data_IF_730892270435
#
_entry.id   IF_730892270435
#
_cell.length_a   1.000
_cell.length_b   1.000
_cell.length_c   1.000
_cell.angle_alpha   90.00
_cell.angle_beta   90.00
_cell.angle_gamma   90.00
#
_symmetry.space_group_name_H-M   'P 1'
#
loop_
_entity.id
_entity.type
_entity.pdbx_description
1 polymer ?
#
# COMPACT_ATOMS: atom_id res chain seq x y z
N UNK A 1 11.05 -12.39 -5.71
CA UNK A 1 10.21 -11.91 -4.41
C UNK A 1 9.72 -13.28 -3.83
N UNK A 2 9.74 -14.49 -4.87
CA UNK A 2 8.98 -15.52 -4.48
C UNK A 2 10.00 -17.05 -4.60
N UNK A 3 10.98 -16.95 -4.17
CA UNK A 3 11.74 -18.35 -4.25
C UNK A 3 10.98 -19.33 -3.97
N UNK A 4 11.41 -20.48 -4.66
CA UNK A 4 10.38 -21.70 -5.00
C UNK A 4 9.07 -21.81 -5.05
N UNK A 5 8.40 -20.87 -5.62
CA UNK A 5 6.93 -20.42 -5.90
C UNK A 5 6.45 -19.34 -6.88
N UNK A 6 7.72 -19.02 -7.43
CA UNK A 6 7.54 -18.50 -8.95
C UNK A 6 6.68 -19.03 -10.05
N UNK A 7 6.51 -20.10 -9.98
CA UNK A 7 5.57 -20.54 -11.56
C UNK A 7 3.76 -20.18 -11.05
N UNK A 8 3.60 -19.93 -9.78
CA UNK A 8 2.12 -19.45 -9.55
C UNK A 8 1.76 -18.15 -9.57
N UNK A 9 2.82 -17.32 -9.49
CA UNK A 9 2.79 -15.94 -9.06
C UNK A 9 1.77 -15.45 -10.71
N UNK A 10 2.35 -15.65 -11.93
CA UNK A 10 2.11 -15.15 -12.92
C UNK A 10 0.66 -15.16 -13.19
N UNK A 11 0.06 -16.20 -13.03
CA UNK A 11 -1.33 -17.02 -12.93
C UNK A 11 -2.16 -16.04 -11.96
N UNK A 12 -1.88 -15.78 -10.82
CA UNK A 12 -2.42 -15.31 -9.59
C UNK A 12 -2.37 -13.66 -9.94
N UNK A 13 -1.21 -12.92 -10.37
CA UNK A 13 -1.07 -11.48 -11.42
C UNK A 13 -2.89 -11.41 -12.16
N UNK A 14 -2.58 -12.57 -12.79
CA UNK A 14 -3.34 -12.19 -14.08
C UNK A 14 -4.86 -12.38 -14.08
N UNK A 15 -5.14 -13.24 -12.53
CA UNK A 15 -6.69 -13.61 -12.21
C UNK A 15 -7.24 -11.77 -11.33
N UNK A 16 -5.63 -11.05 -10.71
CA UNK A 16 -6.07 -9.64 -10.12
C UNK A 16 -6.17 -8.75 -11.12
N UNK A 17 -5.34 -9.15 -12.40
CA UNK A 17 -5.48 -8.05 -13.35
C UNK A 17 -6.88 -7.95 -14.40
N UNK A 18 -7.75 -9.13 -14.42
CA UNK A 18 -8.78 -9.63 -14.86
C UNK A 18 -9.77 -8.88 -14.04
N UNK A 19 -9.73 -8.94 -12.74
CA UNK A 19 -10.83 -8.55 -11.47
C UNK A 19 -10.99 -7.17 -11.72
N UNK A 20 -9.37 -6.28 -11.65
CA UNK A 20 -9.69 -5.10 -11.52
C UNK A 20 -10.01 -4.39 -13.02
N UNK A 21 -9.52 -5.05 -14.18
CA UNK A 21 -10.03 -4.55 -15.65
C UNK A 21 -11.28 -4.37 -15.91
N UNK A 22 -12.26 -5.54 -15.38
CA UNK A 22 -13.46 -5.26 -15.62
C UNK A 22 -14.58 -3.53 -15.29
N UNK A 23 -13.81 -2.94 -14.69
CA UNK A 23 -14.47 -1.64 -13.98
C UNK A 23 -13.74 -0.44 -14.09
N UNK A 24 -12.38 -0.72 -14.29
CA UNK A 24 -11.30 0.62 -14.71
C UNK A 24 -10.30 0.20 -15.56
N UNK A 25 -9.58 1.25 -16.20
CA UNK A 25 -8.89 1.01 -17.07
C UNK A 25 -7.25 0.96 -15.97
N UNK A 26 -6.13 -0.22 -16.27
CA UNK A 26 -4.98 -0.60 -16.07
C UNK A 26 -4.14 -0.11 -16.75
N UNK A 27 -3.54 0.48 -16.39
CA UNK A 27 -1.74 0.63 -16.80
C UNK A 27 -0.80 -0.34 -16.04
N UNK A 28 -0.38 -1.19 -17.34
CA UNK A 28 0.21 -2.33 -16.50
C UNK A 28 1.99 -1.92 -17.04
N UNK A 29 2.86 -1.92 -15.90
CA UNK A 29 4.59 -1.42 -16.12
C UNK A 29 4.66 -3.01 -16.54
N UNK A 30 5.72 -3.36 -17.38
CA UNK A 30 6.31 -4.32 -18.05
C UNK A 30 7.62 -4.31 -17.88
N UNK A 31 8.05 -5.04 -17.13
CA UNK A 31 9.89 -4.78 -17.52
C UNK A 31 10.89 -5.79 -18.63
N UNK A 32 10.04 -6.73 -18.47
CA UNK A 32 10.77 -7.81 -19.99
C UNK A 32 9.61 -8.55 -20.48
N UNK A 33 10.00 -9.08 -21.60
CA UNK A 33 9.09 -10.30 -22.48
C UNK A 33 7.40 -9.68 -22.43
N UNK A 34 7.12 -8.22 -22.65
CA UNK A 34 6.15 -7.84 -23.02
C UNK A 34 5.18 -8.34 -23.97
N UNK A 35 5.88 -9.60 -25.43
CA UNK A 35 5.14 -9.89 -26.24
C UNK A 35 4.32 -10.68 -25.85
N UNK A 36 5.22 -11.94 -24.87
CA UNK A 36 4.61 -12.69 -24.21
C UNK A 36 3.31 -12.84 -23.43
N UNK A 37 3.63 -11.53 -22.31
CA UNK A 37 2.45 -10.79 -21.60
C UNK A 37 0.98 -10.23 -22.51
N UNK A 38 1.75 -9.64 -23.32
CA UNK A 38 0.24 -9.48 -24.19
C UNK A 38 -0.28 -10.42 -25.00
N UNK A 39 0.41 -11.87 -25.40
CA UNK A 39 -0.05 -12.95 -25.64
C UNK A 39 -0.90 -13.51 -24.14
N UNK A 40 -0.44 -13.31 -23.40
CA UNK A 40 -1.51 -13.86 -22.39
C UNK A 40 -2.91 -13.05 -21.99
N UNK A 41 -2.49 -11.51 -22.03
CA UNK A 41 -3.57 -10.70 -21.97
C UNK A 41 -4.74 -11.41 -22.70
N UNK A 42 -4.81 -11.28 -23.89
CA UNK A 42 -5.53 -11.55 -24.97
C UNK A 42 -6.26 -12.79 -25.23
N UNK A 43 -5.26 -13.81 -24.67
CA UNK A 43 -5.76 -15.22 -24.35
C UNK A 43 -6.89 -15.03 -23.43
N UNK A 44 -6.29 -14.60 -22.55
CA UNK A 44 -7.54 -14.49 -21.16
C UNK A 44 -8.75 -13.23 -21.21
N UNK A 45 -8.69 -13.06 -22.80
CA UNK A 45 -9.71 -12.38 -23.16
C UNK A 45 -9.99 -10.51 -22.37
N UNK A 46 -8.84 -10.29 -21.34
CA UNK A 46 -8.55 -9.40 -20.54
C UNK A 46 -8.55 -8.21 -21.31
N UNK A 47 -9.83 -6.74 -20.98
CA UNK A 47 -9.09 -5.65 -21.90
C UNK A 47 -9.07 -4.52 -20.59
N UNK A 48 -9.11 -3.25 -21.37
CA UNK A 48 -9.31 -2.13 -20.89
C UNK A 48 -7.41 -2.15 -19.79
N UNK A 49 -6.30 -2.37 -20.96
CA UNK A 49 -5.10 -2.59 -20.65
C UNK A 49 -4.44 -2.07 -21.37
N UNK A 50 -3.60 -0.69 -20.79
CA UNK A 50 -2.45 -0.02 -21.28
C UNK A 50 -1.30 -0.61 -20.85
N UNK A 51 -0.17 -0.73 -21.57
CA UNK A 51 1.30 -1.41 -21.58
C UNK A 51 2.03 -0.13 -21.46
N UNK A 52 3.12 -0.33 -20.85
CA UNK A 52 4.31 0.43 -20.21
C UNK A 52 5.66 -0.18 -20.14
N UNK A 53 6.70 -0.11 -20.82
CA UNK A 53 7.58 -0.56 -20.88
C UNK A 53 8.65 0.05 -20.60
N UNK A 54 9.00 0.07 -19.01
CA UNK A 54 9.53 0.64 -17.67
C UNK A 54 10.67 -0.74 -17.23
N UNK A 55 11.67 -0.63 -16.93
CA UNK A 55 12.69 -1.78 -16.08
C UNK A 55 12.18 -1.29 -14.85
N UNK A 56 12.17 -2.16 -14.17
CA UNK A 56 11.68 -2.84 -12.81
C UNK A 56 13.04 -3.61 -12.12
N UNK A 57 13.12 -3.11 -10.39
CA UNK A 57 13.49 -4.81 -9.86
C UNK A 57 12.79 -5.54 -9.02
N UNK A 58 11.51 -5.15 -8.44
CA UNK A 58 10.47 -5.47 -8.00
C UNK A 58 9.12 -5.00 -8.37
N UNK A 59 8.24 -5.56 -7.87
CA UNK A 59 6.66 -5.91 -8.51
C UNK A 59 6.03 -4.47 -7.82
N UNK A 60 6.38 -4.19 -6.48
CA UNK A 60 5.80 -3.59 -5.79
C UNK A 60 5.85 -1.89 -5.81
N UNK A 61 4.73 -1.86 -6.65
CA UNK A 61 4.41 -0.12 -7.30
C UNK A 61 4.34 0.68 -6.19
N UNK A 62 3.22 -0.14 -5.17
CA UNK A 62 3.15 0.67 -3.98
C UNK A 62 4.06 1.60 -3.52
N UNK A 63 5.14 1.01 -3.07
CA UNK A 63 6.08 1.76 -2.57
C UNK A 63 7.06 2.35 -3.84
N UNK A 64 7.39 2.11 -4.77
CA UNK A 64 8.16 2.71 -5.83
C UNK A 64 7.69 3.69 -6.65
N UNK A 65 6.28 3.30 -6.75
CA UNK A 65 5.28 4.18 -7.86
C UNK A 65 4.64 5.54 -7.43
N UNK A 66 4.02 5.87 -8.53
CA UNK A 66 4.13 7.75 -8.23
C UNK A 66 2.69 7.84 -7.03
N UNK A 67 3.37 8.93 -6.42
CA UNK A 67 2.17 9.43 -5.49
C UNK A 67 1.03 10.64 -5.83
N UNK A 68 0.35 10.41 -6.33
CA UNK A 68 -0.65 11.46 -6.92
C UNK A 68 -1.49 12.16 -6.20
N UNK A 69 -0.74 13.71 -6.22
CA UNK A 69 -1.95 14.43 -5.90
C UNK A 69 -2.77 15.51 -6.74
N UNK A 70 -4.10 15.96 -7.13
CA UNK A 70 -4.69 16.19 -7.77
C UNK A 70 -5.44 17.60 -7.04
N UNK A 71 -5.40 18.89 -8.27
CA UNK A 71 -6.05 20.48 -7.80
C UNK A 71 -7.21 19.94 -8.55
N UNK A 72 -8.56 19.72 -7.79
CA UNK A 72 -10.09 20.03 -8.43
C UNK A 72 -10.45 21.09 -9.30
N UNK A 73 -10.16 22.22 -8.55
CA UNK A 73 -10.83 23.35 -9.18
C UNK A 73 -9.44 23.78 -10.89
N UNK A 74 -8.46 23.62 -10.69
CA UNK A 74 -7.35 23.79 -12.00
C UNK A 74 -7.61 22.28 -12.73
N UNK A 75 -8.00 21.68 -12.22
CA UNK A 75 -8.13 20.12 -12.93
C UNK A 75 -6.63 19.56 -13.05
N UNK A 76 -6.27 19.78 -12.49
CA UNK A 76 -4.10 19.28 -12.32
C UNK A 76 -4.45 17.72 -11.74
N UNK A 77 -3.61 17.11 -12.55
CA UNK A 77 -2.65 16.18 -11.38
C UNK A 77 -1.31 15.94 -11.50
N UNK A 78 -0.39 15.86 -10.54
CA UNK A 78 0.77 15.78 -10.25
C UNK A 78 1.46 14.77 -9.71
N UNK A 79 2.71 14.24 -9.59
CA UNK A 79 3.49 13.39 -9.28
C UNK A 79 4.34 13.68 -8.16
N UNK A 80 4.43 13.12 -7.09
CA UNK A 80 5.03 13.12 -6.14
C UNK A 80 6.05 12.70 -5.96
N UNK A 81 7.41 12.29 -6.22
CA UNK A 81 8.19 11.99 -6.47
C UNK A 81 9.22 11.51 -5.64
N UNK A 82 8.56 10.68 -4.26
CA UNK A 82 9.60 10.17 -3.32
C UNK A 82 10.49 9.67 -3.86
N UNK A 83 11.79 9.60 -3.16
CA UNK A 83 12.98 8.35 -3.14
C UNK A 83 12.43 7.47 -2.97
N UNK A 84 12.67 6.01 -3.71
CA UNK A 84 12.97 4.66 -2.78
C UNK A 84 14.50 4.40 -2.77
N UNK A 85 14.96 3.79 -1.80
CA UNK A 85 15.88 2.91 -1.26
C UNK A 85 15.92 1.51 -1.19
N UNK A 86 14.57 0.65 -1.70
CA UNK A 86 14.81 -0.59 -1.11
C UNK A 86 14.14 -0.92 0.64
N UNK A 87 13.61 -0.17 0.64
CA UNK A 87 13.28 0.06 2.14
C UNK A 87 14.43 -0.15 3.18
N UNK A 88 15.68 0.72 2.95
CA UNK A 88 16.77 0.34 3.69
C UNK A 88 17.07 -0.89 4.22
N UNK A 89 17.14 -1.81 2.95
CA UNK A 89 17.03 -3.25 3.50
C UNK A 89 17.89 -3.81 2.40
N UNK A 90 17.30 -3.53 1.01
CA UNK A 90 18.20 -4.57 -0.24
C UNK A 90 18.59 -3.06 -1.51
N UNK A 91 19.50 -3.81 -1.86
CA UNK A 91 20.51 -2.95 -2.85
C UNK A 91 20.12 -3.04 -4.50
N UNK A 92 19.04 -3.78 -4.72
CA UNK A 92 18.46 -3.69 -5.84
C UNK A 92 17.26 -3.08 -6.14
N UNK A 93 17.11 -1.87 -6.42
CA UNK A 93 15.97 -0.67 -6.10
C UNK A 93 16.10 0.50 -7.13
N UNK A 94 17.28 0.26 -7.89
CA UNK A 94 17.77 1.63 -8.63
C UNK A 94 17.06 1.76 -9.79
N UNK A 95 16.01 0.78 -10.42
CA UNK A 95 15.30 0.64 -11.25
C UNK A 95 13.91 1.45 -11.37
N UNK A 96 13.83 0.89 -9.32
CA UNK A 96 12.28 0.79 -9.27
C UNK A 96 12.51 2.50 -8.97
N UNK A 97 13.50 2.95 -8.57
CA UNK A 97 13.53 4.54 -7.88
C UNK A 97 13.56 5.71 -9.08
N UNK A 98 13.62 4.66 -10.01
CA UNK A 98 13.38 5.43 -11.64
C UNK A 98 12.05 5.64 -12.14
N UNK A 99 10.95 4.38 -11.95
CA UNK A 99 9.73 4.37 -12.45
C UNK A 99 8.99 5.66 -12.33
N UNK A 100 8.92 6.65 -11.14
CA UNK A 100 7.72 8.05 -11.00
C UNK A 100 8.49 8.91 -12.55
N UNK A 101 10.12 8.59 -12.58
CA UNK A 101 10.38 9.64 -13.71
C UNK A 101 10.37 9.39 -15.31
N UNK A 102 9.79 7.97 -15.53
CA UNK A 102 9.58 7.12 -16.61
C UNK A 102 8.08 7.21 -16.53
N UNK A 103 6.94 7.04 -15.90
CA UNK A 103 5.73 7.86 -16.13
C UNK A 103 5.56 8.70 -16.05
N UNK A 104 6.03 9.55 -15.47
CA UNK A 104 5.89 11.35 -15.34
C UNK A 104 6.07 11.77 -16.94
N UNK A 105 7.20 11.05 -17.51
CA UNK A 105 7.65 11.19 -19.10
C UNK A 105 6.47 10.73 -20.18
N UNK A 106 6.25 9.37 -19.90
CA UNK A 106 5.30 8.56 -20.80
C UNK A 106 4.22 9.13 -20.81
N UNK A 107 3.45 9.69 -19.97
CA UNK A 107 2.38 10.28 -19.45
C UNK A 107 1.96 11.85 -19.52
N UNK A 108 3.26 12.68 -19.58
CA UNK A 108 3.34 13.88 -19.61
C UNK A 108 2.47 14.40 -18.13
N UNK A 109 3.13 13.58 -17.15
CA UNK A 109 2.94 14.62 -15.77
C UNK A 109 3.41 14.90 -15.11
N UNK A 110 3.63 16.28 -14.97
CA UNK A 110 4.20 17.31 -13.98
C UNK A 110 4.92 16.73 -12.89
N UNK A 111 5.80 16.61 -12.03
CA UNK A 111 6.47 16.27 -10.83
C UNK A 111 6.76 17.11 -10.20
N UNK A 112 7.15 16.69 -8.90
CA UNK A 112 7.80 17.53 -7.65
C UNK A 112 8.49 16.55 -7.45
N UNK A 113 9.75 16.76 -6.80
CA UNK A 113 10.66 16.06 -6.00
C UNK A 113 10.55 16.55 -4.31
N UNK A 114 10.10 15.99 -3.60
CA UNK A 114 9.80 15.97 -2.89
C UNK A 114 11.48 16.16 -1.77
N UNK A 115 11.88 17.24 -1.08
CA UNK A 115 13.33 17.80 -0.95
C UNK A 115 13.35 18.16 0.74
N UNK A 116 14.23 18.03 1.30
CA UNK A 116 14.74 18.63 2.65
C UNK A 116 16.27 19.28 2.85
N UNK A 117 15.96 20.43 3.10
CA UNK A 117 17.30 21.20 3.61
C UNK A 117 17.55 21.03 4.97
N UNK A 118 18.81 20.08 4.97
CA UNK A 118 19.42 19.87 7.00
C UNK A 118 20.47 20.15 6.48
N UNK A 119 21.23 20.70 7.50
CA UNK A 119 22.53 21.22 7.64
C UNK A 119 23.39 21.57 6.28
N UNK A 120 23.00 22.57 5.34
CA UNK A 120 23.07 23.04 4.23
C UNK A 120 23.15 22.02 2.90
N UNK A 121 22.80 20.88 3.41
CA UNK A 121 22.06 20.07 2.62
C UNK A 121 21.00 19.66 1.80
N UNK A 122 20.84 19.99 0.48
CA UNK A 122 19.61 18.99 -0.22
C UNK A 122 19.62 17.98 0.00
N UNK A 123 18.28 17.47 0.46
CA UNK A 123 18.06 15.32 0.13
C UNK A 123 17.17 15.18 -0.65
N UNK A 124 17.24 14.12 -1.38
CA UNK A 124 15.31 13.85 -1.67
C UNK A 124 15.15 12.82 -0.41
N UNK A 125 13.82 13.26 -0.31
CA UNK A 125 13.17 12.30 0.80
C UNK A 125 12.38 10.57 0.13
N UNK A 126 13.16 10.25 1.08
CA UNK A 126 12.44 8.54 0.89
C UNK A 126 10.98 8.53 1.17
N UNK A 127 10.15 7.72 0.70
CA UNK A 127 8.78 7.48 1.16
C UNK A 127 8.24 6.55 0.42
N UNK A 128 8.14 5.51 1.00
CA UNK A 128 6.85 4.35 0.47
C UNK A 128 5.41 4.71 0.58
N UNK A 129 4.66 4.63 -0.55
CA UNK A 129 3.66 4.45 -0.49
C UNK A 129 2.33 3.94 0.57
N UNK A 130 2.83 2.81 0.79
CA UNK A 130 2.74 1.74 1.85
C UNK A 130 3.07 1.95 3.84
N UNK A 131 3.56 2.62 3.53
CA UNK A 131 4.07 3.60 4.76
C UNK A 131 3.45 4.96 5.16
N UNK A 132 2.12 5.08 4.37
CA UNK A 132 1.22 6.10 4.83
C UNK A 132 -0.33 5.95 4.53
N UNK A 133 -1.63 6.17 4.78
CA UNK A 133 -2.75 6.09 4.74
C UNK A 133 -3.20 7.51 4.50
N UNK A 134 -4.24 8.17 4.11
CA UNK A 134 -4.93 9.54 3.78
C UNK A 134 -6.19 9.28 3.87
N UNK A 135 -6.88 10.32 4.75
CA UNK A 135 -8.76 10.44 4.49
C UNK A 135 -8.81 11.43 3.36
N UNK A 136 -7.85 12.19 2.62
CA UNK A 136 -8.29 13.15 1.62
C UNK A 136 -8.78 14.26 1.99
N UNK A 137 -8.85 14.36 4.07
CA UNK A 137 -9.24 15.67 4.51
C UNK A 137 -8.32 16.15 5.38
N UNK A 138 -7.13 15.65 5.05
CA UNK A 138 -6.45 16.32 6.51
C UNK A 138 -5.92 16.13 7.25
N UNK A 139 -6.01 14.11 7.28
CA UNK A 139 -5.76 13.55 8.07
C UNK A 139 -4.60 12.39 7.44
N UNK A 140 -4.01 11.60 8.46
CA UNK A 140 -2.66 10.58 8.05
C UNK A 140 -2.74 9.61 8.77
N UNK A 141 -2.50 8.37 8.20
CA UNK A 141 -2.05 7.38 9.24
C UNK A 141 -0.88 6.72 8.99
N UNK A 142 0.52 6.28 10.18
CA UNK A 142 1.55 6.21 10.05
C UNK A 142 2.49 5.18 11.10
N UNK A 143 3.07 4.74 11.20
CA UNK A 143 3.69 4.13 11.96
C UNK A 143 4.93 4.45 12.48
N UNK A 144 5.25 4.85 13.54
CA UNK A 144 6.71 4.94 14.52
C UNK A 144 7.74 3.91 14.16
N UNK A 145 7.43 2.42 14.00
CA UNK A 145 8.28 1.30 13.45
C UNK A 145 8.55 1.42 12.56
N UNK A 146 8.10 2.26 11.34
CA UNK A 146 8.40 2.59 9.80
C UNK A 146 9.35 3.70 9.68
N UNK A 147 9.00 4.84 10.55
CA UNK A 147 9.40 5.89 10.39
C UNK A 147 10.28 6.54 10.76
N UNK A 148 10.59 6.06 12.00
CA UNK A 148 11.01 6.51 13.05
C UNK A 148 12.14 5.42 14.01
N UNK A 149 12.29 4.36 13.67
CA UNK A 149 13.49 3.28 13.84
C UNK A 149 14.33 3.39 13.16
N UNK A 150 15.59 2.70 14.29
CA UNK A 150 17.07 2.22 13.06
C UNK A 150 16.86 1.58 12.77
N UNK A 151 16.32 0.64 12.62
CA UNK A 151 16.45 -0.54 12.11
C UNK A 151 16.40 0.13 10.59
N UNK A 152 16.35 -0.38 9.21
CA UNK A 152 16.00 0.17 8.39
C UNK A 152 15.18 1.58 7.94
N UNK A 153 16.01 2.50 8.45
CA UNK A 153 16.20 3.72 8.53
C UNK A 153 15.81 4.54 7.05
N UNK A 154 14.75 5.07 6.73
CA UNK A 154 14.75 5.26 5.48
C UNK A 154 15.63 7.11 5.39
N UNK A 155 14.84 7.51 6.35
CA UNK A 155 15.67 9.41 6.12
C UNK A 155 16.10 9.36 7.16
N UNK A 156 17.89 9.11 7.12
CA UNK A 156 18.65 9.76 8.06
C UNK A 156 18.70 10.94 9.06
N UNK A 157 18.08 10.59 10.39
CA UNK A 157 18.36 11.24 11.47
C UNK A 157 16.71 12.29 11.38
N UNK A 158 15.64 11.85 10.74
CA UNK A 158 14.75 12.20 10.74
C UNK A 158 13.90 11.81 11.89
N UNK A 159 13.72 13.19 12.63
CA UNK A 159 12.26 12.79 13.85
C UNK A 159 10.84 12.86 13.51
N UNK A 160 10.27 12.76 14.19
CA UNK A 160 8.78 12.57 14.02
C UNK A 160 8.06 14.42 13.49
N UNK A 161 8.23 15.29 13.96
CA UNK A 161 8.38 16.76 13.34
C UNK A 161 8.88 17.31 11.94
N UNK A 162 9.97 16.26 11.52
CA UNK A 162 10.34 16.21 10.12
C UNK A 162 9.29 15.59 9.17
N UNK A 163 8.88 14.57 9.60
CA UNK A 163 7.73 13.93 8.98
C UNK A 163 6.46 14.79 8.47
N UNK A 164 6.14 15.27 9.96
CA UNK A 164 4.88 15.99 10.06
C UNK A 164 5.02 17.26 9.11
N UNK A 165 6.17 18.26 9.16
CA UNK A 165 5.84 19.11 8.63
C UNK A 165 6.51 18.83 6.91
N UNK A 166 6.75 17.57 6.74
CA UNK A 166 6.84 17.01 4.83
C UNK A 166 6.10 16.92 4.90
N UNK A 167 4.70 15.49 5.44
CA UNK A 167 3.61 16.02 5.02
C UNK A 167 2.46 17.18 5.20
N UNK A 168 2.75 17.89 5.88
CA UNK A 168 1.96 18.87 5.67
C UNK A 168 2.13 20.34 4.59
N UNK A 169 3.58 20.08 4.05
CA UNK A 169 4.16 21.11 3.11
C UNK A 169 3.70 20.10 1.90
N UNK A 170 3.69 18.88 1.66
CA UNK A 170 3.73 17.89 0.54
C UNK A 170 1.92 17.89 0.45
N UNK A 171 1.69 17.37 0.96
CA UNK A 171 0.43 16.90 1.42
C UNK A 171 -1.06 17.43 1.73
N UNK A 172 -0.51 18.91 2.64
CA UNK A 172 -1.35 19.41 3.54
C UNK A 172 -1.92 18.74 4.36
N UNK A 173 -1.20 17.99 4.79
CA UNK A 173 -1.69 17.18 6.18
C UNK A 173 -1.68 17.92 7.54
N UNK A 174 -2.66 17.73 8.22
CA UNK A 174 -3.24 18.66 9.85
C UNK A 174 -3.10 17.52 10.67
N UNK A 175 -3.71 16.75 10.50
CA UNK A 175 -3.56 15.71 11.71
C UNK A 175 -3.24 14.86 11.52
N UNK A 176 -2.15 13.45 12.46
CA UNK A 176 -1.49 12.73 12.46
C UNK A 176 -1.56 12.08 13.20
N UNK A 177 -1.78 10.61 12.74
CA UNK A 177 -1.91 9.69 13.78
C UNK A 177 -0.90 8.46 13.53
N UNK A 178 0.12 8.66 14.73
CA UNK A 178 1.00 7.88 14.63
C UNK A 178 1.02 6.41 15.94
N UNK A 179 0.39 5.13 14.55
CA UNK A 179 0.27 3.98 15.26
C UNK A 179 2.26 3.81 15.87
N UNK A 180 2.59 2.64 16.39
CA UNK A 180 3.12 1.97 17.38
C UNK A 180 4.15 1.22 16.41
N UNK A 181 3.80 -0.48 15.91
CA UNK A 181 4.09 -1.29 15.44
C UNK A 181 3.31 -1.75 14.20
N UNK A 182 3.69 -2.37 13.75
CA UNK A 182 3.31 -3.30 12.29
C UNK A 182 2.98 -4.62 13.04
N UNK A 183 3.10 -5.86 11.86
CA UNK A 183 2.80 -7.23 11.86
C UNK A 183 3.93 -7.86 11.81
N UNK A 184 4.05 -8.68 12.70
CA UNK A 184 5.33 -10.23 12.23
C UNK A 184 5.05 -10.27 11.15
N UNK A 185 6.32 -10.44 10.72
CA UNK A 185 6.69 -11.16 9.06
C UNK A 185 6.49 -9.93 8.52
N UNK A 186 6.60 -8.78 7.97
CA UNK A 186 6.65 -8.06 7.47
C UNK A 186 7.65 -7.23 7.27
N UNK A 187 7.95 -7.26 6.39
CA UNK A 187 9.98 -7.06 5.93
C UNK A 187 9.87 -5.58 5.29
N UNK A 188 8.58 -4.90 5.36
CA UNK A 188 8.40 -2.88 5.15
C UNK A 188 8.85 -2.67 6.27
N UNK A 189 9.15 -3.29 7.51
CA UNK A 189 9.42 -2.71 9.00
C UNK A 189 8.19 -2.05 9.40
N UNK A 190 7.20 -2.21 9.35
CA UNK A 190 5.70 -1.63 9.94
C UNK A 190 4.70 -0.80 8.85
N UNK A 191 4.92 -1.19 7.67
CA UNK A 191 3.81 -0.53 6.88
C UNK A 191 2.82 -0.50 7.48
N UNK A 192 2.12 0.89 7.47
CA UNK A 192 0.39 1.33 7.98
C UNK A 192 -0.81 0.59 6.67
N UNK A 193 -0.62 0.29 5.48
CA UNK A 193 -1.17 -0.24 4.66
C UNK A 193 -1.36 -2.24 5.25
N UNK A 194 -0.72 -2.67 5.90
CA UNK A 194 -0.77 -4.13 6.44
C UNK A 194 -1.69 -3.93 7.60
N UNK A 195 -1.42 -2.67 8.40
CA UNK A 195 -2.65 -2.88 9.53
C UNK A 195 -3.94 -1.94 9.61
N UNK A 196 -3.88 -0.80 8.90
CA UNK A 196 -4.97 -0.05 9.13
C UNK A 196 -5.08 1.18 7.72
N UNK A 197 -6.35 1.13 7.25
CA UNK A 197 -6.48 1.61 6.61
C UNK A 197 -7.52 2.49 6.43
N UNK A 198 -8.34 4.17 6.05
CA UNK A 198 -8.97 4.64 5.69
C UNK A 198 -10.05 4.16 4.31
N UNK A 199 -11.30 3.97 5.11
CA UNK A 199 -12.21 3.56 3.95
C UNK A 199 -13.38 4.46 4.04
N UNK A 200 -13.06 5.89 4.33
CA UNK A 200 -14.08 7.10 4.40
C UNK A 200 -13.34 7.90 4.98
N UNK A 201 -13.53 8.84 4.82
CA UNK A 201 -13.25 10.57 5.55
C UNK A 201 -13.49 10.32 6.99
N UNK A 202 -14.05 9.59 7.73
CA UNK A 202 -14.70 9.76 9.00
C UNK A 202 -14.84 7.92 9.56
N UNK A 203 -13.52 6.86 8.40
CA UNK A 203 -13.78 5.88 9.05
C UNK A 203 -12.44 5.12 8.60
N UNK A 204 -12.66 4.34 9.52
CA UNK A 204 -10.92 3.74 9.11
C UNK A 204 -11.35 1.55 9.57
N UNK A 205 -10.84 1.33 9.02
CA UNK A 205 -10.78 -0.27 9.14
C UNK A 205 -9.18 -0.64 9.94
N UNK A 206 -9.23 -1.45 10.60
CA UNK A 206 -8.09 -1.97 11.05
C UNK A 206 -7.98 -3.26 11.69
N UNK A 207 -6.87 -4.01 11.64
CA UNK A 207 -6.47 -5.45 11.55
C UNK A 207 -6.63 -5.35 13.62
N UNK A 208 -6.99 -6.77 13.66
CA UNK A 208 -7.25 -6.95 14.92
C UNK A 208 -6.45 -8.25 15.61
N UNK A 209 -6.23 -8.74 16.68
CA UNK A 209 -5.84 -10.12 16.88
C UNK A 209 -6.26 -10.28 18.55
N UNK A 210 -7.55 -11.13 18.06
CA UNK A 210 -8.02 -11.86 19.24
C UNK A 210 -7.18 -12.90 20.73
N UNK A 211 -6.39 -13.46 19.68
CA UNK A 211 -5.40 -14.94 20.85
C UNK A 211 -4.22 -13.63 21.45
N UNK A 212 -4.98 -13.67 22.55
CA UNK A 212 -3.70 -12.79 23.63
C UNK A 212 -2.43 -13.74 23.53
N UNK A 213 -2.46 -14.85 23.23
CA UNK A 213 -1.12 -15.36 23.12
C UNK A 213 0.21 -15.17 21.90
N UNK A 214 -1.21 -14.95 20.64
CA UNK A 214 0.15 -13.86 19.46
C UNK A 214 0.73 -13.77 19.37
N UNK A 215 1.83 -13.24 18.87
CA UNK A 215 2.89 -12.23 19.07
C UNK A 215 2.24 -10.37 18.55
N UNK A 216 1.67 -10.64 17.38
CA UNK A 216 0.54 -9.13 17.19
C UNK A 216 -0.53 -8.55 17.90
N UNK A 217 -0.54 -9.58 19.01
CA UNK A 217 -1.80 -8.88 19.65
C UNK A 217 -1.59 -7.72 20.58
N UNK A 218 -0.18 -7.66 21.48
CA UNK A 218 -0.05 -6.58 22.39
C UNK A 218 0.16 -5.72 21.42
N UNK A 219 0.28 -5.47 20.34
CA UNK A 219 0.88 -4.37 19.08
C UNK A 219 -0.58 -3.87 18.56
N UNK A 220 -0.86 -4.52 17.80
CA UNK A 220 -2.32 -4.30 17.32
C UNK A 220 -3.60 -4.17 18.32
N UNK A 221 -3.77 -4.33 19.58
CA UNK A 221 -4.42 -3.82 20.82
C UNK A 221 -3.51 -2.14 21.28
N UNK A 222 -2.55 -1.82 21.20
CA UNK A 222 -2.06 -0.74 21.49
C UNK A 222 -2.48 0.10 20.13
N UNK A 223 -2.72 -0.27 18.98
CA UNK A 223 -2.83 0.61 17.89
C UNK A 223 -4.29 0.86 17.71
N UNK A 224 -4.71 -0.19 17.99
CA UNK A 224 -6.62 -0.08 18.13
C UNK A 224 -6.99 1.19 19.60
N UNK A 225 -5.97 1.06 20.44
CA UNK A 225 -6.49 1.98 21.20
C UNK A 225 -6.02 3.36 21.02
N UNK A 226 -5.35 3.67 19.93
CA UNK A 226 -4.37 4.82 20.15
C UNK A 226 -5.80 5.77 18.57
N UNK A 227 -6.11 4.72 17.59
CA UNK A 227 -7.32 4.84 16.81
C UNK A 227 -8.46 5.22 17.68
N UNK A 228 -8.70 4.55 18.34
CA UNK A 228 -10.22 4.43 19.77
C UNK A 228 -10.16 6.06 19.73
N UNK A 229 -9.13 6.77 20.52
CA UNK A 229 -9.20 7.99 21.12
C UNK A 229 -8.50 9.08 19.90
N UNK A 230 -8.02 8.52 18.68
CA UNK A 230 -7.69 9.45 17.49
C UNK A 230 -8.91 10.36 16.80
N UNK A 231 -9.01 11.46 16.71
CA UNK A 231 -10.19 12.25 16.49
C UNK A 231 -9.60 12.86 14.70
N UNK A 232 -10.27 13.45 13.88
CA UNK A 232 -10.28 13.75 12.58
C UNK A 232 -9.81 15.39 12.56
N UNK A 233 -9.47 15.79 11.53
CA UNK A 233 -9.12 17.06 11.17
C UNK A 233 -9.82 17.71 11.91
N UNK A 234 -11.18 17.70 11.87
CA UNK A 234 -12.40 18.31 12.50
C UNK A 234 -12.48 18.36 13.70
N UNK A 235 -12.41 17.50 14.64
CA UNK A 235 -12.12 17.25 16.10
C UNK A 235 -13.37 15.92 16.41
N UNK A 236 -13.49 15.32 15.37
CA UNK A 236 -14.45 14.34 15.49
C UNK A 236 -13.91 13.09 15.53
N UNK A 237 -14.24 12.17 16.67
CA UNK A 237 -14.10 10.55 16.42
C UNK A 237 -14.58 9.51 15.29
N UNK A 238 -13.00 8.84 14.55
CA UNK A 238 -13.71 7.86 14.01
C UNK A 238 -14.47 6.70 14.07
N UNK A 239 -15.41 6.30 13.13
CA UNK A 239 -15.59 5.21 13.15
C UNK A 239 -14.76 4.32 12.93
N UNK A 240 -14.39 2.67 13.78
CA UNK A 240 -13.43 2.32 13.80
C UNK A 240 -14.43 0.96 13.40
N UNK A 241 -13.65 0.20 12.40
CA UNK A 241 -14.23 -1.21 12.09
C UNK A 241 -13.08 -2.55 12.22
N UNK A 242 -13.09 -2.99 13.28
CA UNK A 242 -12.21 -3.87 13.69
C UNK A 242 -12.31 -5.12 12.57
N UNK A 243 -11.31 -5.87 12.23
CA UNK A 243 -11.04 -6.81 10.96
C UNK A 243 -9.94 -7.81 11.88
N UNK A 244 -10.77 -9.14 11.74
CA UNK A 244 -9.43 -9.94 12.47
C UNK A 244 -7.98 -10.20 11.62
N UNK A 245 -7.30 -10.34 11.86
CA UNK A 245 -6.26 -10.95 11.24
C UNK A 245 -6.60 -12.61 11.02
N UNK A 246 -5.27 -12.81 9.72
CA UNK A 246 -5.44 -14.23 9.38
C UNK A 246 -4.86 -15.20 10.68
N UNK A 247 -5.53 -16.51 10.45
CA UNK A 247 -4.29 -17.68 11.39
C UNK A 247 -3.27 -17.29 10.89
N UNK A 248 -2.17 -17.66 11.87
CA UNK A 248 -0.71 -17.37 11.37
C UNK A 248 -0.35 -18.35 10.11
N UNK A 249 -0.03 -17.52 9.36
CA UNK A 249 0.60 -18.82 8.02
C UNK A 249 1.95 -18.41 7.82
N UNK A 250 2.66 -19.48 7.79
CA UNK A 250 4.14 -20.58 7.50
C UNK A 250 4.31 -20.97 6.35
N UNK A 251 5.44 -20.32 5.64
CA UNK A 251 5.83 -20.90 4.38
C UNK A 251 7.64 -21.21 5.01
N UNK A 252 8.11 -22.45 4.56
CA UNK A 252 9.08 -22.25 4.71
C UNK A 252 9.98 -22.03 6.33
N UNK A 253 8.97 -22.34 7.15
CA UNK A 253 9.30 -22.15 8.74
C UNK A 253 9.45 -20.62 9.22
N UNK A 254 8.89 -19.58 8.15
CA UNK A 254 8.51 -18.01 7.96
C UNK A 254 7.49 -17.66 8.30
N UNK A 255 6.96 -17.16 9.39
CA UNK A 255 5.68 -16.25 9.47
C UNK A 255 5.74 -15.35 8.08
N UNK A 256 4.28 -15.54 7.42
CA UNK A 256 4.68 -14.33 6.65
C UNK A 256 3.26 -12.83 7.11
N UNK A 257 3.46 -12.11 6.28
CA UNK A 257 2.62 -11.07 7.36
C UNK A 257 1.13 -11.09 6.18
N UNK A 258 0.81 -12.22 6.48
CA UNK A 258 -1.02 -11.86 5.67
C UNK A 258 -1.61 -11.12 6.36
N UNK A 259 -2.17 -10.15 5.80
CA UNK A 259 -3.37 -9.24 6.41
C UNK A 259 -4.54 -8.70 4.60
N UNK A 260 -5.74 -8.80 5.56
CA UNK A 260 -6.98 -8.56 5.54
C UNK A 260 -6.79 -7.11 4.89
N UNK A 261 -6.03 -6.01 5.24
CA UNK A 261 -5.96 -4.52 5.16
C UNK A 261 -5.33 -4.39 4.04
N UNK A 262 -4.36 -4.93 3.57
CA UNK A 262 -3.85 -5.07 1.78
C UNK A 262 -4.81 -5.28 1.03
N UNK A 263 -5.79 -4.99 0.76
CA UNK A 263 -7.29 -4.80 0.11
C UNK A 263 -6.74 -3.57 -1.07
N UNK A 264 -7.63 -3.94 -2.77
CA UNK A 264 -7.15 -2.76 -3.26
C UNK A 264 -8.98 -2.01 -3.31
N UNK A 265 -9.09 -1.13 -3.47
CA UNK A 265 -10.25 0.20 -3.39
C UNK A 265 -10.33 0.43 -5.10
N UNK A 266 -11.46 -0.81 -5.97
CA UNK A 266 -11.54 -0.72 -6.99
C UNK A 266 -12.51 0.25 -7.71
N UNK A 267 -12.74 0.83 -8.70
CA UNK A 267 -14.38 1.68 -8.82
C UNK A 267 -15.84 1.28 -7.91
N UNK A 268 -15.91 -0.09 -8.68
CA UNK A 268 -17.19 -0.61 -8.25
C UNK A 268 -16.96 -2.07 -7.25
N UNK A 269 -15.38 -1.71 -6.98
CA UNK A 269 -15.25 -3.01 -6.61
C UNK A 269 -14.00 -2.92 -5.31
N UNK A 270 -14.08 -4.22 -4.41
CA UNK A 270 -13.10 -4.10 -3.59
C UNK A 270 -12.40 -5.58 -3.95
N UNK A 271 -10.75 -5.77 -4.10
CA UNK A 271 -10.32 -6.45 -4.02
C UNK A 271 -9.36 -6.99 -3.09
N UNK A 272 -10.18 -8.10 -2.35
CA UNK A 272 -9.66 -8.63 -0.81
C UNK A 272 -8.86 -9.40 -1.16
N UNK A 273 -7.87 -9.71 -0.44
CA UNK A 273 -6.93 -11.04 0.07
C UNK A 273 -7.64 -11.98 0.39
N UNK A 274 -7.53 -13.15 0.23
CA UNK A 274 -8.20 -13.99 1.13
C UNK A 274 -6.47 -15.46 1.49
N UNK A 275 -6.97 -16.00 2.58
CA UNK A 275 -5.38 -16.72 2.81
C UNK A 275 -5.86 -18.58 3.05
N UNK A 276 -6.94 -18.62 2.36
CA UNK A 276 -7.66 -20.21 3.29
C UNK A 276 -7.78 -20.58 4.56
N UNK A 277 -7.79 -19.61 5.23
CA UNK A 277 -7.98 -19.38 6.96
C UNK A 277 -9.44 -19.52 7.12
N UNK A 278 -9.82 -19.70 8.24
CA UNK A 278 -11.27 -19.50 8.77
C UNK A 278 -11.62 -18.63 9.13
N UNK A 279 -10.80 -17.35 9.70
CA UNK A 279 -11.19 -16.15 9.23
C UNK A 279 -11.33 -15.29 8.04
N UNK A 280 -11.18 -15.76 6.90
CA UNK A 280 -11.57 -15.64 5.56
C UNK A 280 -12.86 -15.01 5.52
N UNK A 281 -13.71 -15.70 6.11
CA UNK A 281 -15.49 -15.60 6.03
C UNK A 281 -16.25 -14.44 6.61
N UNK A 282 -15.07 -14.28 7.81
CA UNK A 282 -15.50 -13.34 9.04
C UNK A 282 -14.97 -11.72 8.21
N UNK A 283 -14.12 -12.07 7.31
CA UNK A 283 -13.57 -10.57 6.41
C UNK A 283 -13.89 -10.61 5.85
N UNK A 284 -14.70 -11.23 4.82
CA UNK A 284 -15.68 -11.10 3.63
C UNK A 284 -16.92 -10.45 4.26
N UNK A 285 -17.29 -10.84 5.71
CA UNK A 285 -18.92 -10.64 5.70
C UNK A 285 -18.54 -9.47 5.96
N UNK A 286 -17.54 -8.49 7.02
CA UNK A 286 -17.33 -7.43 7.57
C UNK A 286 -17.16 -6.69 6.48
N UNK A 287 -16.60 -6.74 5.05
CA UNK A 287 -15.92 -6.02 3.72
C UNK A 287 -17.44 -6.03 3.24
N UNK A 288 -18.39 -6.85 3.11
CA UNK A 288 -19.65 -6.76 2.62
C UNK A 288 -20.23 -5.55 3.03
N UNK A 289 -20.78 -6.01 4.65
CA UNK A 289 -21.50 -5.43 5.30
C UNK A 289 -21.23 -3.47 5.38
N UNK A 290 -20.04 -3.21 5.14
CA UNK A 290 -19.60 -1.75 4.57
C UNK A 290 -19.61 -1.28 3.72
N UNK A 291 -18.65 -2.05 2.26
CA UNK A 291 -18.68 -1.80 1.62
C UNK A 291 -20.03 -2.13 0.71
N UNK A 292 -21.36 -1.93 0.89
CA UNK A 292 -22.49 -2.32 -0.16
C UNK A 292 -22.86 -1.63 -0.96
N UNK A 293 -22.31 -0.89 -1.58
CA UNK A 293 -22.41 0.27 -2.94
C UNK A 293 -20.34 -0.80 -3.65
N UNK A 294 -20.08 -1.28 -3.72
CA UNK A 294 -18.75 -2.42 -3.64
C UNK A 294 -19.07 -3.77 -4.18
N UNK A 295 -18.97 -4.47 -5.05
CA UNK A 295 -18.93 -5.81 -4.79
C UNK A 295 -17.54 -6.49 -4.58
N UNK A 296 -17.43 -7.27 -3.11
CA UNK A 296 -16.41 -7.47 -2.51
C UNK A 296 -16.45 -8.70 -3.78
N UNK A 297 -15.17 -8.72 -4.49
CA UNK A 297 -13.87 -10.16 -5.05
C UNK A 297 -13.09 -10.42 -4.58
N UNK A 298 -12.71 -11.64 -3.91
CA UNK A 298 -11.54 -12.24 -3.04
C UNK A 298 -10.59 -12.64 -4.22
N UNK A 299 -9.40 -13.11 -3.77
CA UNK A 299 -7.89 -13.33 -4.00
C UNK A 299 -7.38 -14.00 -3.26
N UNK A 300 -7.29 -15.41 -3.72
CA UNK A 300 -6.37 -16.82 -2.92
C UNK A 300 -4.72 -15.57 -2.39
N UNK A 301 -4.26 -15.22 -1.80
CA UNK A 301 -3.16 -15.15 -1.72
C UNK A 301 -2.05 -15.64 -0.82
N UNK A 302 -2.44 -16.96 -0.78
CA UNK A 302 -2.07 -17.83 -0.12
C UNK A 302 -0.61 -18.30 -0.08
N UNK A 303 0.02 -17.97 -1.43
CA UNK A 303 1.25 -18.04 -2.59
C UNK A 303 1.39 -16.98 -3.08
N UNK A 304 0.86 -15.69 -3.27
CA UNK A 304 1.49 -14.02 -3.37
C UNK A 304 2.34 -14.25 -1.97
N UNK A 305 1.52 -13.65 -0.85
CA UNK A 305 2.33 -13.31 0.25
C UNK A 305 3.77 -14.16 1.12
N UNK A 306 4.16 -15.02 0.48
CA UNK A 306 5.23 -15.50 0.43
C UNK A 306 6.45 -14.38 -0.29
N UNK A 307 6.12 -13.59 -0.90
CA UNK A 307 6.70 -12.26 -1.24
C UNK A 307 6.70 -10.86 -0.83
N UNK A 308 5.97 -11.06 0.66
CA UNK A 308 5.80 -10.44 1.75
C UNK A 308 5.00 -9.06 1.44
N UNK A 309 3.92 -9.29 1.02
CA UNK A 309 3.25 -8.37 0.67
C UNK A 309 2.26 -8.70 -0.62
N UNK A 310 0.63 -8.25 -0.84
CA UNK A 310 -0.35 -9.03 -1.30
C UNK A 310 -1.07 -7.53 -2.31
N UNK A 311 -2.28 -7.38 -2.48
CA UNK A 311 -2.82 -6.51 -3.89
C UNK A 311 -2.45 -5.05 -3.49
N UNK A 312 -2.56 -4.80 -2.19
CA UNK A 312 -2.24 -2.84 -2.14
C UNK A 312 -0.61 -3.32 -2.92
N UNK A 313 0.12 -3.68 -1.76
CA UNK A 313 1.87 -3.27 -2.65
C UNK A 313 1.55 -3.60 -4.08
N UNK A 314 1.48 -4.60 -4.82
CA UNK A 314 1.57 -4.10 -6.24
C UNK A 314 0.91 -3.28 -6.41
N UNK A 315 -0.11 -2.25 -5.94
CA UNK A 315 -1.01 -1.74 -7.16
C UNK A 315 -0.93 -0.25 -6.36
N UNK A 316 -0.85 0.95 -7.60
CA UNK A 316 -1.22 2.22 -7.14
C UNK A 316 -2.28 2.79 -8.22
N UNK A 317 -3.05 3.53 -7.48
CA UNK A 317 -4.40 4.58 -7.73
C UNK A 317 -3.67 6.07 -8.46
N UNK A 318 -4.29 5.91 -9.88
CA UNK A 318 -4.07 7.37 -10.36
C UNK A 318 -5.64 7.72 -10.03
N UNK A 319 -5.65 8.64 -9.48
CA UNK A 319 -7.05 9.27 -9.44
C UNK A 319 -7.78 9.63 -10.61
N UNK A 320 -9.05 9.72 -11.08
CA UNK A 320 -9.23 10.78 -12.42
C UNK A 320 -9.71 12.09 -11.58
N UNK A 321 -9.26 13.51 -12.15
CA UNK A 321 -9.28 14.83 -11.94
C UNK A 321 -10.96 14.95 -12.59
#
# INVERSE_FOLDING_TARGET
DWPGLYQFIPELILKIIKKISKNQKINLIVSKNIKNIKKLIKLNKIKNINFHYIKTDRIWLRDSGPIFITNKVEKRKVILNFGFNGWSKYNNYKNDNKINNSISKIANFKKIDPIIKKKGRIRKIIMEGGAFDVNGSGTILLTEECLLSKIQERNKNFKKKDYEKMFNKYLNIKNFIWLKKGITGDDTHGHVDDITRFVSRNTIMTAVENNKKDINYKNLNKNLNILKESKCEKGKKFKIIKVPMPSPIYIENTRVPASYMNFYICNKKIILPIFRVKEDNIAIKIFKNYFRNRKIETVDCSKLIWGFGAIHCMTQQEPKI
#
